data_IF_308807262070
#
_entry.id   IF_308807262070
#
_cell.length_a   1.000
_cell.length_b   1.000
_cell.length_c   1.000
_cell.angle_alpha   90.00
_cell.angle_beta   90.00
_cell.angle_gamma   90.00
#
_symmetry.space_group_name_H-M   'P 1'
#
loop_
_entity.id
_entity.type
_entity.pdbx_description
1 polymer ?
#
# COMPACT_ATOMS: atom_id res chain seq x y z
N UNK A 1 5.77 0.62 -4.48
CA UNK A 1 6.04 -0.37 -5.66
C UNK A 1 4.47 0.29 -6.87
N UNK A 2 4.40 0.85 -7.57
CA UNK A 2 3.13 1.87 -8.29
C UNK A 2 2.88 0.71 -9.02
N UNK A 3 1.70 -0.17 -9.42
CA UNK A 3 0.95 -1.21 -9.62
C UNK A 3 -0.23 -0.38 -10.54
N UNK A 4 -0.24 -0.64 -12.03
CA UNK A 4 -0.88 -0.04 -13.02
C UNK A 4 -2.55 -1.04 -12.82
N UNK A 5 -3.64 -0.72 -12.95
CA UNK A 5 -4.63 -1.43 -12.63
C UNK A 5 -5.60 -1.81 -14.35
N UNK A 6 -4.33 -2.56 -14.89
CA UNK A 6 -5.35 -3.11 -16.07
C UNK A 6 -5.07 -4.76 -16.10
N UNK A 7 -6.44 -4.99 -16.60
CA UNK A 7 -6.51 -6.22 -16.22
C UNK A 7 -6.07 -7.05 -17.24
N UNK A 8 -5.27 -7.99 -17.03
CA UNK A 8 -4.29 -8.52 -17.87
C UNK A 8 -4.70 -9.19 -19.19
N UNK A 9 -5.90 -9.61 -19.52
CA UNK A 9 -6.79 -10.00 -20.50
C UNK A 9 -6.95 -9.42 -21.95
N UNK A 10 -6.91 -7.74 -21.76
CA UNK A 10 -6.82 -6.90 -22.89
C UNK A 10 -5.84 -6.25 -23.64
N UNK A 11 -5.45 -6.56 -24.82
CA UNK A 11 -4.28 -5.62 -25.44
C UNK A 11 -5.10 -4.13 -25.31
N UNK A 12 -5.54 -3.77 -24.21
CA UNK A 12 -6.15 -2.31 -24.55
C UNK A 12 -6.11 -1.23 -23.41
N UNK A 13 -4.98 -0.36 -24.31
CA UNK A 13 -4.24 0.76 -23.18
C UNK A 13 -5.79 1.27 -22.65
N UNK A 14 -5.94 1.50 -21.63
CA UNK A 14 -7.03 2.41 -20.86
C UNK A 14 -6.45 3.84 -20.75
N UNK A 15 -7.04 4.66 -21.49
CA UNK A 15 -6.49 5.89 -21.20
C UNK A 15 -6.78 6.82 -19.38
N UNK A 16 -7.26 6.45 -18.84
CA UNK A 16 -7.62 6.40 -17.61
C UNK A 16 -6.84 6.09 -16.60
N UNK A 17 -5.69 6.44 -16.01
CA UNK A 17 -4.94 5.80 -14.66
C UNK A 17 -5.07 6.11 -13.47
N UNK A 18 -4.79 5.32 -12.59
CA UNK A 18 -4.47 5.72 -11.20
C UNK A 18 -3.35 5.66 -10.46
N UNK A 19 -3.06 5.61 -9.36
CA UNK A 19 -1.77 5.42 -8.98
C UNK A 19 -2.31 5.04 -7.74
N UNK A 20 -1.45 3.75 -7.29
CA UNK A 20 -1.17 2.94 -5.81
C UNK A 20 -0.14 3.08 -5.52
N UNK A 21 0.40 3.56 -4.03
CA UNK A 21 0.98 3.71 -3.06
C UNK A 21 1.00 2.54 -2.18
N UNK A 22 2.21 1.71 -2.03
CA UNK A 22 2.39 0.68 -1.22
C UNK A 22 3.17 0.89 -0.61
N UNK A 23 3.12 1.33 1.11
CA UNK A 23 3.98 1.22 1.97
C UNK A 23 4.47 0.10 2.28
N UNK A 24 4.45 -1.32 2.12
CA UNK A 24 4.88 -1.87 3.00
C UNK A 24 4.06 -3.24 3.44
N UNK A 25 2.93 -2.76 3.76
CA UNK A 25 1.39 -3.07 4.36
C UNK A 25 0.38 -3.05 4.35
N UNK A 26 -0.26 -1.99 3.41
CA UNK A 26 -1.29 -0.99 3.17
C UNK A 26 -1.26 -0.79 1.40
N UNK A 27 -2.16 -0.32 0.97
CA UNK A 27 -2.50 0.59 -0.82
C UNK A 27 -3.36 1.46 -0.05
N UNK A 28 -2.82 2.64 -0.99
CA UNK A 28 -2.97 3.78 -0.36
C UNK A 28 -3.28 4.08 -2.22
N UNK A 29 -4.59 5.28 -2.43
CA UNK A 29 -4.63 5.77 -3.27
C UNK A 29 -4.12 7.00 -3.40
N UNK A 30 -3.01 7.29 -4.88
CA UNK A 30 -2.43 8.31 -5.00
C UNK A 30 -3.25 9.05 -5.01
N UNK A 31 -3.30 10.69 -4.43
CA UNK A 31 -3.68 11.94 -4.80
C UNK A 31 -3.14 13.25 -5.22
N UNK A 32 -3.27 13.70 -6.13
CA UNK A 32 -2.20 15.15 -6.53
C UNK A 32 -3.45 16.28 -6.42
N UNK A 33 -2.65 17.21 -5.78
CA UNK A 33 -4.00 18.29 -5.83
C UNK A 33 -2.43 19.56 -6.72
N UNK A 34 -3.35 20.29 -8.13
CA UNK A 34 -2.93 21.40 -8.24
C UNK A 34 -1.97 22.76 -7.46
N UNK A 35 -2.60 22.36 -6.05
CA UNK A 35 -2.17 23.84 -5.06
C UNK A 35 -2.09 22.38 -3.97
N UNK A 36 -0.99 21.92 -3.61
CA UNK A 36 -0.61 21.22 -2.26
C UNK A 36 -0.87 22.25 -0.59
N UNK A 37 -0.71 23.51 -0.69
CA UNK A 37 -1.07 24.21 0.32
C UNK A 37 -1.76 24.49 0.71
N UNK A 38 -3.25 24.50 -0.91
CA UNK A 38 -4.39 25.01 -0.34
C UNK A 38 -5.53 23.46 -0.50
N UNK A 39 -4.95 22.30 -1.07
CA UNK A 39 -5.28 21.73 -1.22
C UNK A 39 -6.68 21.52 -2.25
N UNK A 40 -6.44 22.59 -3.18
CA UNK A 40 -7.57 22.56 -4.79
C UNK A 40 -6.75 21.90 -5.78
N UNK A 41 -8.02 21.45 -6.50
CA UNK A 41 -7.45 21.02 -8.08
C UNK A 41 -7.33 19.59 -7.33
N UNK A 42 -8.19 18.52 -6.91
CA UNK A 42 -7.45 17.40 -6.68
C UNK A 42 -7.77 16.72 -7.90
N UNK A 43 -6.62 15.86 -7.94
CA UNK A 43 -6.99 14.79 -9.67
C UNK A 43 -6.38 13.26 -8.90
N UNK A 44 -7.29 12.72 -9.35
CA UNK A 44 -6.89 11.00 -8.97
C UNK A 44 -6.69 10.30 -9.64
N UNK A 45 -7.51 10.87 -11.12
CA UNK A 45 -7.27 9.91 -12.39
C UNK A 45 -6.35 10.67 -13.36
N UNK A 46 -5.69 9.69 -14.16
CA UNK A 46 -4.55 10.47 -14.60
C UNK A 46 -4.92 9.91 -16.29
N UNK A 47 -4.27 10.77 -17.30
CA UNK A 47 -3.97 10.68 -19.25
C UNK A 47 -2.94 9.95 -19.49
N UNK A 48 -3.36 8.83 -19.68
CA UNK A 48 -1.87 8.05 -20.93
C UNK A 48 -0.70 9.31 -21.14
N UNK A 49 -0.87 10.29 -21.48
CA UNK A 49 0.45 11.32 -22.30
C UNK A 49 0.76 12.41 -20.89
N UNK A 50 0.15 12.47 -19.58
CA UNK A 50 0.81 12.82 -18.39
C UNK A 50 1.45 11.60 -17.45
N UNK A 51 1.57 10.55 -18.03
CA UNK A 51 1.71 9.43 -16.87
C UNK A 51 2.85 9.53 -16.60
N UNK A 52 3.78 9.57 -17.73
CA UNK A 52 4.85 9.43 -17.21
C UNK A 52 5.82 10.62 -15.87
N UNK A 53 5.20 11.97 -16.17
CA UNK A 53 5.56 13.06 -15.34
C UNK A 53 4.80 12.73 -14.06
N UNK A 54 3.30 12.54 -14.02
CA UNK A 54 3.11 11.78 -12.90
C UNK A 54 3.54 11.17 -12.35
N UNK A 55 4.00 9.92 -12.86
CA UNK A 55 4.04 8.57 -11.92
C UNK A 55 6.39 9.31 -11.06
N UNK A 56 6.80 10.04 -12.71
CA UNK A 56 8.31 10.61 -11.47
C UNK A 56 7.83 11.59 -10.29
N UNK A 57 6.57 11.76 -10.23
CA UNK A 57 6.16 13.04 -8.64
C UNK A 57 5.58 12.25 -7.72
N UNK A 58 4.94 11.03 -8.17
CA UNK A 58 4.33 9.39 -7.25
C UNK A 58 5.78 9.00 -6.74
N UNK A 59 6.58 8.90 -7.26
CA UNK A 59 8.48 8.33 -7.00
C UNK A 59 8.88 8.82 -6.20
N UNK A 60 8.62 10.28 -6.36
CA UNK A 60 9.28 11.44 -5.43
C UNK A 60 8.84 11.40 -3.79
N UNK A 61 7.83 11.34 -4.19
CA UNK A 61 6.84 10.95 -2.75
C UNK A 61 6.41 10.11 -2.04
N UNK A 62 7.17 8.80 -2.60
CA UNK A 62 6.87 7.34 -2.10
C UNK A 62 8.26 7.42 -1.39
N UNK A 63 9.57 7.83 -2.34
CA UNK A 63 10.98 8.13 -1.21
C UNK A 63 10.88 8.64 -0.24
N UNK A 64 10.25 10.21 -0.14
CA UNK A 64 10.01 10.94 0.71
C UNK A 64 9.43 9.99 2.24
N UNK A 65 8.55 9.51 1.14
CA UNK A 65 7.65 8.81 2.76
C UNK A 65 8.57 7.76 3.58
N UNK A 66 9.55 7.03 2.56
CA UNK A 66 10.42 5.76 3.27
C UNK A 66 11.39 6.56 3.58
N UNK A 67 12.19 7.78 3.32
CA UNK A 67 12.94 8.04 4.47
C UNK A 67 12.40 8.78 5.41
N UNK A 68 11.13 9.19 5.48
CA UNK A 68 10.35 9.88 6.79
C UNK A 68 10.07 9.06 8.39
N UNK A 69 10.85 7.09 7.74
CA UNK A 69 10.16 6.62 8.13
C UNK A 69 8.52 5.88 8.48
N UNK A 70 7.51 6.61 7.47
CA UNK A 70 6.06 6.30 7.27
C UNK A 70 6.09 4.64 6.45
N UNK A 71 7.49 4.18 6.10
CA UNK A 71 7.51 3.05 6.03
C UNK A 71 7.72 1.61 6.47
N UNK A 72 6.56 0.85 6.98
CA UNK A 72 6.40 -0.35 7.91
C UNK A 72 6.83 -1.34 7.36
N UNK A 73 8.30 -1.74 8.25
CA UNK A 73 9.09 -3.29 7.75
C UNK A 73 7.38 -3.92 8.28
N UNK A 74 6.82 -4.81 7.39
CA UNK A 74 6.29 -5.65 7.33
C UNK A 74 6.61 -7.16 8.02
N UNK A 75 7.93 -7.23 7.97
CA UNK A 75 8.31 -8.12 9.35
C UNK A 75 8.67 -8.02 10.33
N UNK A 76 8.22 -6.41 10.76
CA UNK A 76 8.70 -5.87 12.17
C UNK A 76 7.37 -5.53 13.24
N UNK A 77 6.14 -6.39 12.40
CA UNK A 77 5.15 -5.74 13.55
C UNK A 77 4.22 -7.30 13.85
N UNK A 78 3.56 -6.92 15.31
CA UNK A 78 3.37 -7.98 15.76
C UNK A 78 1.94 -8.01 15.61
N UNK A 79 1.14 -9.64 15.26
CA UNK A 79 0.09 -9.85 15.48
C UNK A 79 -0.39 -10.69 16.15
N UNK A 80 -1.62 -10.81 16.42
CA UNK A 80 -2.60 -11.48 17.38
C UNK A 80 -3.51 -12.52 16.48
N UNK A 81 -3.75 -13.33 16.93
CA UNK A 81 -4.79 -14.28 16.27
C UNK A 81 -6.05 -13.73 17.49
N UNK A 82 -6.93 -13.51 16.69
CA UNK A 82 -8.45 -12.99 17.47
C UNK A 82 -9.09 -14.20 17.56
N UNK A 83 -8.59 -15.23 17.48
CA UNK A 83 -9.80 -16.63 18.00
C UNK A 83 -8.78 -17.17 19.04
N UNK A 84 -7.68 -17.66 18.99
CA UNK A 84 -7.22 -18.41 19.94
C UNK A 84 -5.84 -17.25 21.17
N UNK A 85 -6.04 -15.86 20.02
CA UNK A 85 -4.89 -15.30 21.47
C UNK A 85 -3.22 -15.11 21.45
N UNK A 86 -2.82 -15.63 20.35
CA UNK A 86 -1.83 -16.22 20.51
C UNK A 86 -0.69 -14.94 19.78
N UNK A 87 0.13 -14.43 19.96
CA UNK A 87 0.97 -13.74 19.46
C UNK A 87 2.05 -13.81 18.44
N UNK A 88 2.18 -13.08 16.99
CA UNK A 88 2.78 -14.34 16.22
C UNK A 88 3.87 -12.54 15.21
N UNK A 89 4.94 -12.89 14.73
CA UNK A 89 5.79 -11.64 14.66
C UNK A 89 5.55 -11.92 12.83
N UNK A 90 5.33 -10.81 12.20
CA UNK A 90 5.01 -10.84 11.15
C UNK A 90 4.29 -11.80 10.20
N UNK A 91 4.13 -11.96 9.17
CA UNK A 91 3.11 -12.49 8.46
C UNK A 91 3.47 -14.03 8.01
N UNK A 92 5.06 -14.18 8.18
CA UNK A 92 5.38 -15.57 8.31
C UNK A 92 4.63 -16.81 9.32
N UNK A 93 4.81 -16.03 10.35
CA UNK A 93 4.58 -16.79 11.42
C UNK A 93 2.35 -16.74 11.56
N UNK A 94 2.26 -15.91 11.42
CA UNK A 94 0.72 -15.68 10.62
C UNK A 94 -0.10 -16.65 9.98
N UNK A 95 0.69 -16.83 8.51
CA UNK A 95 0.43 -17.72 7.57
C UNK A 95 0.94 -19.31 8.03
N UNK A 96 1.63 -19.69 8.77
CA UNK A 96 1.96 -20.60 9.28
C UNK A 96 0.95 -20.96 10.23
N UNK A 97 0.37 -19.98 11.04
CA UNK A 97 -0.53 -20.46 12.19
C UNK A 97 -1.91 -20.80 11.58
N UNK A 98 -2.24 -19.95 10.58
CA UNK A 98 -3.48 -19.61 9.72
C UNK A 98 -3.51 -21.38 9.15
N UNK A 99 -2.49 -22.00 8.18
CA UNK A 99 -2.57 -23.31 8.07
C UNK A 99 -2.48 -24.57 8.66
N UNK A 100 -1.88 -24.23 10.05
CA UNK A 100 -1.96 -25.01 11.33
C UNK A 100 -3.16 -25.50 12.04
N UNK A 101 -3.95 -24.70 12.19
CA UNK A 101 -5.41 -23.87 13.57
C UNK A 101 -6.44 -23.34 12.37
N UNK A 102 -6.17 -23.56 11.20
CA UNK A 102 -7.35 -22.71 10.28
C UNK A 102 -7.60 -21.64 10.55
N UNK A 103 -6.86 -21.12 11.85
CA UNK A 103 -7.71 -19.49 12.05
C UNK A 103 -7.38 -18.94 10.72
N UNK A 104 -8.54 -17.76 10.71
CA UNK A 104 -8.04 -16.80 9.62
C UNK A 104 -8.06 -15.20 10.06
N UNK A 105 -8.78 -14.89 11.84
CA UNK A 105 -9.00 -13.84 11.95
C UNK A 105 -7.55 -13.27 12.90
N UNK A 106 -6.92 -12.39 12.29
CA UNK A 106 -5.88 -11.66 12.86
C UNK A 106 -5.85 -10.34 13.17
N UNK A 107 -5.26 -10.13 14.20
CA UNK A 107 -5.28 -8.24 13.91
C UNK A 107 -3.59 -7.78 14.53
N UNK A 108 -3.22 -6.51 13.65
CA UNK A 108 -2.04 -5.88 13.95
C UNK A 108 -2.08 -5.45 15.39
N UNK A 109 -0.79 -5.63 16.49
CA UNK A 109 -1.10 -5.24 17.86
C UNK A 109 0.63 -4.30 17.89
N UNK A 110 0.26 -3.51 18.89
CA UNK A 110 1.56 -2.43 19.05
C UNK A 110 2.29 -3.55 19.63
N UNK A 111 3.63 -3.40 18.88
CA UNK A 111 4.91 -4.18 20.19
C UNK A 111 4.88 -3.70 21.04
N UNK A 112 5.04 -4.33 22.53
CA UNK A 112 5.28 -3.29 23.68
C UNK A 112 6.92 -3.63 24.01
N UNK A 113 7.37 -3.26 23.17
CA UNK A 113 8.72 -2.79 23.56
C UNK A 113 9.03 -1.71 24.44
#
# INVERSE_FOLDING_TARGET
IIKFAGDGSSTQEFEDNIFLIYDGTHYNLGVRYDNPETKTGEQRIFKNEEIKAIEEEFIKYANFLKLSDQYHDPNLFSIKCSICGVALEGQIEATEHAQQTSHQNFKQIEGSN
#
